data_IF_172199846264
#
_entry.id   IF_172199846264
#
_cell.length_a   1.000
_cell.length_b   1.000
_cell.length_c   1.000
_cell.angle_alpha   90.00
_cell.angle_beta   90.00
_cell.angle_gamma   90.00
#
_symmetry.space_group_name_H-M   'P 1'
#
loop_
_entity.id
_entity.type
_entity.pdbx_description
1 polymer ?
#
# COMPACT_ATOMS: atom_id res chain seq x y z
N UNK A 1 7.02 22.59 -8.23
CA UNK A 1 6.51 21.55 -7.19
C UNK A 1 6.47 20.53 -7.94
N UNK A 2 8.13 19.27 -7.79
CA UNK A 2 7.53 18.12 -7.59
C UNK A 2 8.52 16.93 -7.14
N UNK A 3 9.34 17.65 -5.99
CA UNK A 3 10.50 16.89 -5.01
C UNK A 3 9.19 16.35 -4.15
N UNK A 4 8.11 16.90 -3.24
CA UNK A 4 7.15 16.54 -2.68
C UNK A 4 6.08 15.27 -3.18
N UNK A 5 5.76 15.25 -4.59
CA UNK A 5 5.10 14.23 -5.03
C UNK A 5 5.83 12.72 -5.14
N UNK A 6 7.15 13.38 -5.69
CA UNK A 6 8.26 11.69 -5.79
C UNK A 6 8.55 11.13 -4.31
N UNK A 7 8.67 12.04 -3.21
CA UNK A 7 8.94 11.73 -2.02
C UNK A 7 7.97 10.99 -1.15
N UNK A 8 6.63 10.97 -1.65
CA UNK A 8 5.55 10.92 -1.18
C UNK A 8 5.18 9.36 -1.91
N UNK A 9 5.77 8.85 -3.66
CA UNK A 9 6.10 7.88 -3.90
C UNK A 9 6.47 6.70 -3.36
N UNK A 10 7.86 7.39 -3.20
CA UNK A 10 8.73 6.41 -3.09
C UNK A 10 8.46 6.13 -1.35
N UNK A 11 7.79 6.63 -0.31
CA UNK A 11 7.70 6.31 0.92
C UNK A 11 6.44 5.27 0.36
N UNK A 12 5.82 5.67 -0.28
CA UNK A 12 4.68 4.67 -0.75
C UNK A 12 4.94 3.07 -1.24
N UNK A 13 6.18 3.23 -2.05
CA UNK A 13 6.41 1.41 -3.12
C UNK A 13 7.19 1.27 -1.73
N UNK A 14 7.57 1.66 -0.41
CA UNK A 14 8.37 1.17 0.98
C UNK A 14 7.70 0.32 1.60
N UNK A 15 5.93 1.17 2.23
CA UNK A 15 5.26 0.65 2.31
C UNK A 15 4.66 -0.90 2.29
N UNK A 16 4.57 -0.61 0.93
CA UNK A 16 4.17 -2.03 -0.22
C UNK A 16 5.08 -2.56 0.00
N UNK A 17 6.06 -2.55 -0.87
CA UNK A 17 7.09 -3.76 -0.72
C UNK A 17 7.38 -4.28 0.76
N UNK A 18 7.06 -3.83 2.08
CA UNK A 18 7.51 -4.27 3.37
C UNK A 18 6.04 -4.90 3.36
N UNK A 19 4.88 -4.36 3.32
CA UNK A 19 3.98 -4.53 3.33
C UNK A 19 3.66 -6.52 2.94
N UNK A 20 4.00 -6.50 1.83
CA UNK A 20 4.68 -7.46 0.59
C UNK A 20 5.25 -8.74 1.32
N UNK A 21 6.39 -8.02 2.10
CA UNK A 21 7.16 -9.57 2.93
C UNK A 21 6.46 -9.81 4.15
N UNK A 22 5.38 -9.20 4.64
CA UNK A 22 4.45 -10.03 5.12
C UNK A 22 4.23 -9.11 6.63
N UNK A 23 5.05 -7.74 6.61
CA UNK A 23 4.96 -6.66 7.84
C UNK A 23 3.74 -6.59 8.09
N UNK A 24 3.25 -5.80 9.19
CA UNK A 24 1.47 -5.50 9.29
C UNK A 24 2.10 -3.93 9.15
N UNK A 25 0.75 -3.35 8.33
CA UNK A 25 0.70 -1.89 8.31
C UNK A 25 0.72 -0.82 9.54
N UNK A 26 0.43 -1.55 10.85
CA UNK A 26 0.84 -0.82 11.81
C UNK A 26 2.27 -1.12 12.33
N UNK A 27 2.84 -1.82 12.09
CA UNK A 27 4.26 -1.90 12.32
C UNK A 27 5.35 -0.89 11.51
N UNK A 28 4.59 -1.21 9.85
CA UNK A 28 5.51 -0.28 9.21
C UNK A 28 5.26 1.37 9.78
N UNK A 29 3.46 1.59 9.65
CA UNK A 29 3.47 3.14 9.87
C UNK A 29 4.30 3.64 11.39
N UNK A 30 3.90 2.23 12.30
CA UNK A 30 5.11 3.02 13.77
C UNK A 30 6.80 3.34 13.41
N UNK A 31 7.35 1.73 12.62
CA UNK A 31 8.95 2.39 11.76
C UNK A 31 9.27 3.98 11.41
N UNK A 32 8.14 3.99 10.86
CA UNK A 32 8.28 5.00 9.72
C UNK A 32 7.68 6.99 10.24
N UNK A 33 7.18 6.45 11.23
CA UNK A 33 6.58 7.38 11.92
C UNK A 33 5.07 8.32 11.27
N UNK A 34 4.53 7.37 10.94
CA UNK A 34 3.66 7.71 10.15
C UNK A 34 2.25 7.44 10.95
N UNK A 35 0.58 8.41 10.53
CA UNK A 35 -0.15 7.70 11.46
C UNK A 35 -0.62 6.32 10.43
N UNK A 36 -1.25 5.58 10.92
CA UNK A 36 -1.72 4.09 10.95
C UNK A 36 -2.88 4.40 9.88
N UNK A 37 -3.75 4.93 10.13
CA UNK A 37 -5.12 5.38 9.10
C UNK A 37 -4.71 5.98 7.64
N UNK A 38 -3.35 6.73 7.75
CA UNK A 38 -2.58 7.28 6.56
C UNK A 38 -2.11 6.01 5.87
N UNK A 39 -1.52 4.79 6.23
CA UNK A 39 -0.47 3.70 5.54
C UNK A 39 -2.11 3.33 5.21
N UNK A 40 -2.87 2.58 6.18
CA UNK A 40 -3.87 1.93 5.39
C UNK A 40 -4.48 2.52 4.35
N UNK A 41 -4.73 4.23 4.53
CA UNK A 41 -5.38 4.72 3.35
C UNK A 41 -4.76 4.50 1.88
N UNK A 42 -3.63 4.65 2.04
CA UNK A 42 -2.50 4.84 1.02
C UNK A 42 -2.49 3.39 0.00
N UNK A 43 -2.25 2.27 1.28
CA UNK A 43 -2.38 0.93 0.25
C UNK A 43 -3.45 0.55 0.14
N UNK A 44 -5.08 0.90 0.41
CA UNK A 44 -5.93 0.67 0.35
C UNK A 44 -6.33 1.10 -1.70
N UNK A 45 -5.93 2.42 -1.64
CA UNK A 45 -5.95 3.78 -2.74
C UNK A 45 -5.36 2.85 -3.83
N UNK A 46 -4.13 1.98 -4.02
CA UNK A 46 -2.96 0.79 -4.70
C UNK A 46 -4.35 -0.27 -4.98
N UNK A 47 -4.44 -0.76 -4.02
CA UNK A 47 -5.46 -2.09 -4.02
C UNK A 47 -6.89 -1.65 -4.94
N UNK A 48 -7.36 -0.48 -4.72
CA UNK A 48 -8.83 -0.38 -5.65
C UNK A 48 -7.87 0.37 -7.23
N UNK A 49 -7.15 1.06 -7.45
CA UNK A 49 -6.51 1.41 -8.68
C UNK A 49 -6.44 0.00 -9.33
N UNK A 50 -5.50 -1.25 -8.63
CA UNK A 50 -5.18 -2.41 -9.30
C UNK A 50 -6.35 -3.10 -9.69
N UNK A 51 -7.56 -2.96 -8.50
CA UNK A 51 -9.16 -3.55 -8.84
C UNK A 51 -9.73 -2.82 -10.08
N UNK A 52 -9.64 -2.05 -10.31
CA UNK A 52 -9.89 -1.03 -11.36
C UNK A 52 -9.64 -1.12 -12.63
N UNK A 53 -8.45 -1.56 -12.58
CA UNK A 53 -7.46 -1.00 -14.16
C UNK A 53 -6.70 -2.09 -14.50
N UNK A 54 -5.98 -3.23 -13.67
CA UNK A 54 -5.27 -4.87 -13.73
C UNK A 54 -6.29 -5.19 -15.08
N UNK A 55 -7.28 -5.25 -15.48
CA UNK A 55 -8.28 -6.49 -16.14
C UNK A 55 -8.10 -7.82 -15.22
N UNK A 56 -7.37 -7.57 -14.16
CA UNK A 56 -6.97 -9.42 -13.73
C UNK A 56 -8.30 -9.61 -12.60
N UNK A 57 -8.61 -10.85 -12.88
CA UNK A 57 -10.17 -11.30 -12.06
C UNK A 57 -9.38 -11.01 -10.58
N UNK A 58 -10.80 -10.58 -9.96
CA UNK A 58 -10.38 -10.01 -8.74
C UNK A 58 -9.97 -10.98 -7.43
N UNK A 59 -10.46 -11.88 -7.19
CA UNK A 59 -9.50 -13.26 -6.75
C UNK A 59 -7.84 -12.86 -6.87
N UNK A 60 -7.66 -12.84 -7.97
CA UNK A 60 -6.11 -13.02 -8.41
C UNK A 60 -5.78 -11.65 -8.04
N UNK A 61 -5.98 -10.23 -7.86
CA UNK A 61 -5.47 -9.23 -7.78
C UNK A 61 -5.01 -8.94 -6.39
N UNK A 62 -6.50 -9.57 -5.66
CA UNK A 62 -6.59 -9.80 -3.46
C UNK A 62 -5.42 -11.03 -3.22
N UNK A 63 -4.78 -11.39 -3.68
CA UNK A 63 -3.66 -12.26 -3.62
C UNK A 63 -2.10 -11.68 -3.49
N UNK A 64 -2.03 -10.78 -4.47
CA UNK A 64 -0.86 -9.61 -4.13
C UNK A 64 -1.07 -8.96 -3.40
N UNK A 65 -2.34 -8.54 -2.43
CA UNK A 65 -2.50 -7.76 -1.60
C UNK A 65 -2.63 -8.65 -0.27
N UNK A 66 -2.14 -9.43 0.34
CA UNK A 66 -1.95 -9.97 1.74
C UNK A 66 -2.95 -9.00 3.06
N UNK A 67 -2.29 -8.10 2.68
CA UNK A 67 -2.54 -7.12 4.21
C UNK A 67 -4.14 -6.81 3.92
N UNK A 68 -4.78 -6.68 2.90
CA UNK A 68 -6.17 -6.49 2.45
C UNK A 68 -7.35 -7.21 2.77
N UNK A 69 -6.79 -8.49 3.52
CA UNK A 69 -7.54 -9.71 3.61
C UNK A 69 -8.53 -8.89 4.87
N UNK A 70 -9.59 -8.90 4.95
CA UNK A 70 -10.58 -8.52 5.56
C UNK A 70 -11.91 -9.82 5.24
#
# INVERSE_FOLDING_TARGET
>A
MKASARQSDERLLTILDRAYRGETLSRIADDMGLAKESVRTQTRRVLRADLAESGEPSGVVRLAYPWARV
#
